data_IF_565209071324
#
_entry.id   IF_565209071324
#
_cell.length_a   1.000
_cell.length_b   1.000
_cell.length_c   1.000
_cell.angle_alpha   90.00
_cell.angle_beta   90.00
_cell.angle_gamma   90.00
#
_symmetry.space_group_name_H-M   'P 1'
#
loop_
_entity.id
_entity.type
_entity.pdbx_description
1 polymer ?
#
# COMPACT_ATOMS: atom_id res chain seq x y z
N UNK A 1 -4.86 -4.70 -10.91
CA UNK A 1 -5.69 -2.64 -11.36
C UNK A 1 -6.92 -2.83 -11.65
N UNK A 2 -7.45 -3.64 -12.48
CA UNK A 2 -9.08 -3.33 -12.10
C UNK A 2 -10.25 -3.23 -11.61
N UNK A 3 -11.33 -2.69 -12.30
CA UNK A 3 -12.53 -3.11 -11.17
C UNK A 3 -12.55 -4.98 -10.97
N UNK A 4 -12.84 -4.92 -9.62
CA UNK A 4 -12.78 -6.48 -9.09
C UNK A 4 -11.49 -6.73 -8.71
N UNK A 5 -10.44 -6.56 -8.68
CA UNK A 5 -8.63 -7.04 -7.86
C UNK A 5 -9.12 -6.73 -6.74
N UNK A 6 -9.65 -5.67 -6.20
CA UNK A 6 -9.67 -5.78 -4.15
C UNK A 6 -10.86 -6.77 -3.62
N UNK A 7 -11.52 -7.10 -4.79
CA UNK A 7 -12.32 -8.71 -4.25
C UNK A 7 -11.53 -9.72 -4.27
N UNK A 8 -10.69 -9.75 -5.60
CA UNK A 8 -10.52 -10.72 -5.66
C UNK A 8 -9.10 -11.05 -4.55
N UNK A 9 -8.72 -10.36 -4.63
CA UNK A 9 -7.73 -10.24 -3.83
C UNK A 9 -7.72 -10.39 -1.90
N UNK A 10 -9.37 -10.03 -1.86
CA UNK A 10 -10.37 -10.31 -0.46
C UNK A 10 -10.21 -11.60 -0.23
N UNK A 11 -10.66 -12.65 -1.70
CA UNK A 11 -11.07 -13.73 -1.59
C UNK A 11 -10.03 -14.81 -1.39
N UNK A 12 -8.95 -14.22 -1.96
CA UNK A 12 -7.58 -14.90 -2.02
C UNK A 12 -6.95 -15.03 -0.38
N UNK A 13 -6.69 -13.75 -0.23
CA UNK A 13 -6.56 -13.55 1.34
C UNK A 13 -7.27 -13.94 2.65
N UNK A 14 -8.90 -14.12 2.24
CA UNK A 14 -9.53 -15.18 3.46
C UNK A 14 -8.99 -16.49 3.07
N UNK A 15 -8.92 -16.90 1.96
CA UNK A 15 -8.72 -18.60 1.74
C UNK A 15 -7.40 -18.73 1.82
N UNK A 16 -6.10 -18.61 1.94
CA UNK A 16 -5.24 -18.45 2.84
C UNK A 16 -4.90 -18.15 4.18
N UNK A 17 -5.81 -17.10 5.09
CA UNK A 17 -5.80 -17.50 6.13
C UNK A 17 -6.47 -18.19 6.65
N UNK A 18 -7.38 -18.90 6.11
CA UNK A 18 -8.34 -20.02 6.49
C UNK A 18 -7.60 -21.12 6.98
N UNK A 19 -6.78 -21.23 5.81
CA UNK A 19 -6.08 -22.63 5.43
C UNK A 19 -4.62 -22.09 6.66
N UNK A 20 -3.96 -21.67 6.65
CA UNK A 20 -3.38 -21.27 7.34
C UNK A 20 -3.83 -21.36 9.00
N UNK A 21 -4.93 -21.42 9.32
CA UNK A 21 -5.35 -21.29 10.93
C UNK A 21 -5.56 -22.85 10.58
N UNK A 22 -6.22 -23.94 9.61
CA UNK A 22 -7.00 -24.98 9.86
C UNK A 22 -5.67 -26.35 10.18
N UNK A 23 -4.28 -25.49 9.53
CA UNK A 23 -2.53 -26.44 9.87
C UNK A 23 -1.95 -25.80 11.08
N UNK A 24 -2.77 -25.09 11.65
CA UNK A 24 -1.56 -24.56 12.49
C UNK A 24 -2.21 -24.77 14.04
N UNK A 25 -1.22 -25.29 14.99
CA UNK A 25 -1.63 -25.87 16.56
C UNK A 25 -1.12 -24.52 17.33
N UNK A 26 -0.29 -23.28 16.72
CA UNK A 26 0.44 -22.44 17.49
C UNK A 26 0.30 -21.59 16.39
N UNK A 27 -0.53 -20.34 16.25
CA UNK A 27 0.03 -19.44 15.05
C UNK A 27 0.60 -18.18 15.74
N UNK A 28 1.84 -18.17 15.15
CA UNK A 28 2.75 -17.16 15.13
C UNK A 28 2.33 -16.22 13.59
N UNK A 29 2.65 -15.28 13.54
CA UNK A 29 2.77 -14.65 12.18
C UNK A 29 1.66 -13.91 11.83
N UNK A 30 1.68 -13.87 10.61
CA UNK A 30 0.65 -12.84 9.87
C UNK A 30 0.48 -13.65 8.50
N UNK A 31 -0.43 -14.45 7.95
CA UNK A 31 -1.00 -14.80 6.89
C UNK A 31 -1.43 -14.24 5.86
N UNK A 32 -0.81 -13.55 4.46
CA UNK A 32 -1.77 -13.22 3.49
C UNK A 32 -1.30 -12.51 1.95
N UNK A 33 -1.71 -11.95 1.69
CA UNK A 33 -1.24 -11.48 -0.14
C UNK A 33 -0.43 -9.96 0.34
N UNK A 34 0.86 -10.70 -0.28
CA UNK A 34 1.94 -9.38 -0.34
C UNK A 34 1.55 -8.74 -1.32
N UNK A 35 1.62 -7.20 -1.51
CA UNK A 35 2.09 -6.67 -2.45
C UNK A 35 2.91 -5.72 -3.20
N UNK A 36 4.60 -6.50 -2.90
CA UNK A 36 5.43 -5.58 -3.15
C UNK A 36 5.80 -5.26 -4.72
N UNK A 37 5.39 -3.67 -5.20
CA UNK A 37 5.40 -3.20 -6.26
C UNK A 37 6.53 -3.84 -7.02
N UNK A 38 7.82 -3.40 -6.62
CA UNK A 38 9.25 -3.82 -7.38
C UNK A 38 10.07 -5.30 -7.20
N UNK A 39 8.96 -5.77 -6.19
CA UNK A 39 9.36 -7.61 -6.00
C UNK A 39 8.63 -8.68 -7.40
N UNK A 40 7.53 -7.83 -7.35
CA UNK A 40 6.18 -8.90 -8.13
C UNK A 40 6.11 -8.00 -9.98
N UNK A 41 7.04 -9.02 -10.74
CA UNK A 41 6.80 -8.82 -12.47
C UNK A 41 5.72 -8.66 -12.25
N UNK A 42 4.69 -9.32 -12.51
CA UNK A 42 3.10 -8.82 -13.09
C UNK A 42 2.69 -7.43 -12.30
N UNK A 43 2.80 -7.20 -11.18
CA UNK A 43 2.88 -5.83 -10.49
C UNK A 43 2.98 -4.66 -11.36
N UNK A 44 4.86 -5.06 -11.68
CA UNK A 44 5.44 -4.30 -12.00
C UNK A 44 4.89 -4.04 -13.73
N UNK A 45 4.66 -4.66 -14.16
CA UNK A 45 3.78 -4.99 -15.97
C UNK A 45 2.64 -4.31 -15.84
N UNK A 46 1.82 -4.37 -14.43
CA UNK A 46 0.47 -3.36 -14.23
C UNK A 46 0.43 -2.32 -13.79
N UNK A 47 1.87 -1.60 -13.59
CA UNK A 47 2.04 -0.70 -13.24
C UNK A 47 2.74 0.69 -14.22
N UNK A 48 3.38 -0.44 -15.03
CA UNK A 48 3.84 0.27 -16.28
C UNK A 48 2.72 0.32 -17.47
N UNK A 49 1.93 -0.84 -17.46
CA UNK A 49 0.57 -0.33 -18.54
C UNK A 49 -0.49 0.38 -18.15
N UNK A 50 -0.23 1.27 -16.97
CA UNK A 50 -1.06 2.68 -16.13
C UNK A 50 -2.67 1.44 -15.78
N UNK A 51 -2.67 0.45 -15.31
CA UNK A 51 -3.58 -0.50 -14.84
C UNK A 51 -3.23 -0.36 -13.11
N UNK A 52 -2.41 -0.36 -12.42
CA UNK A 52 -2.37 0.00 -11.65
C UNK A 52 -1.66 1.05 -11.01
N UNK A 53 -2.57 1.86 -10.39
CA UNK A 53 -2.17 2.89 -9.63
C UNK A 53 -1.80 3.27 -8.11
N UNK A 54 -1.41 4.09 -7.32
CA UNK A 54 -1.11 4.23 -6.18
C UNK A 54 -2.74 3.82 -5.56
N UNK A 55 -3.43 4.90 -5.25
CA UNK A 55 -4.71 4.81 -4.78
C UNK A 55 -5.14 3.24 -5.50
N UNK A 56 -5.07 2.72 -6.38
CA UNK A 56 -5.41 1.04 -6.33
C UNK A 56 -4.95 0.60 -5.78
N UNK A 57 -3.88 0.99 -5.73
CA UNK A 57 -2.69 -0.32 -4.16
C UNK A 57 -3.27 -0.10 -3.08
N UNK A 58 -3.54 1.69 -2.34
CA UNK A 58 -4.14 1.92 -1.11
C UNK A 58 -5.54 1.29 -1.33
N UNK A 59 -6.62 1.03 -2.10
CA UNK A 59 -7.89 0.21 -2.17
C UNK A 59 -7.37 -0.63 -2.18
N UNK A 60 -6.02 -1.49 -2.59
CA UNK A 60 -6.25 -3.10 -1.56
C UNK A 60 -5.54 -2.95 -0.79
N UNK A 61 -5.00 -2.65 -0.30
CA UNK A 61 -4.28 -2.22 1.19
C UNK A 61 -5.90 -2.53 2.19
N UNK A 62 -6.55 -2.04 1.97
CA UNK A 62 -8.28 -2.49 2.93
C UNK A 62 -8.60 -4.09 3.46
N UNK A 63 -7.99 -4.97 2.54
CA UNK A 63 -8.27 -6.20 2.32
C UNK A 63 -6.82 -7.30 2.74
N UNK A 64 -5.70 -6.90 1.97
CA UNK A 64 -4.49 -7.34 2.09
C UNK A 64 -3.64 -7.03 3.54
N UNK A 65 -2.85 -7.91 3.81
CA UNK A 65 -1.91 -7.78 4.92
C UNK A 65 -0.84 -7.33 5.42
N UNK A 66 -0.10 -6.24 4.54
CA UNK A 66 0.72 -5.22 4.99
C UNK A 66 0.88 -3.88 4.79
N UNK A 67 0.43 -3.75 3.91
CA UNK A 67 0.20 -2.24 3.53
C UNK A 67 0.88 -2.16 2.00
N UNK A 68 0.84 -0.43 1.80
CA UNK A 68 1.84 -0.08 1.17
C UNK A 68 3.47 -0.13 1.01
N UNK A 69 4.18 -1.52 -0.24
CA UNK A 69 5.29 -1.76 0.07
C UNK A 69 5.90 -1.62 -1.30
N UNK A 70 7.23 -0.97 -1.14
CA UNK A 70 7.94 -1.15 -2.35
C UNK A 70 7.88 -0.49 -3.49
N UNK A 71 7.18 0.83 -3.06
CA UNK A 71 6.46 1.73 -4.18
C UNK A 71 7.54 2.81 -4.40
N UNK A 72 7.89 2.85 -5.74
CA UNK A 72 8.93 4.13 -5.81
C UNK A 72 8.27 5.09 -6.38
N UNK A 73 8.42 6.40 -6.46
CA UNK A 73 8.17 7.68 -6.61
C UNK A 73 8.52 8.28 -6.88
N UNK A 74 8.73 9.98 -7.66
CA UNK A 74 9.60 10.97 -7.70
C UNK A 74 10.25 11.07 -6.74
N UNK A 75 11.13 11.88 -6.97
CA UNK A 75 11.82 12.27 -5.64
C UNK A 75 11.84 13.81 -5.41
N UNK A 76 11.33 14.35 -6.41
CA UNK A 76 10.93 15.45 -5.96
C UNK A 76 9.36 15.71 -5.13
N UNK A 77 8.78 14.50 -4.99
CA UNK A 77 7.04 14.50 -4.15
C UNK A 77 7.41 15.07 -2.52
N UNK A 78 7.10 16.28 -2.27
CA UNK A 78 6.84 16.99 -0.87
C UNK A 78 6.77 15.76 -0.05
N UNK A 79 7.90 16.47 1.03
CA UNK A 79 7.55 15.33 2.25
C UNK A 79 5.30 15.40 3.06
N UNK A 80 5.05 16.49 2.72
CA UNK A 80 3.48 16.69 3.26
C UNK A 80 2.65 15.71 2.74
N UNK A 81 2.86 15.53 0.74
CA UNK A 81 2.66 14.59 0.38
C UNK A 81 2.32 12.94 0.44
N UNK A 82 3.65 12.75 1.11
CA UNK A 82 4.01 11.54 1.91
C UNK A 82 3.74 11.45 2.88
N UNK A 83 3.61 12.42 4.16
CA UNK A 83 2.93 12.27 5.22
C UNK A 83 1.14 12.01 4.66
N UNK A 84 1.09 12.59 3.79
CA UNK A 84 -0.84 12.36 3.86
C UNK A 84 -0.88 10.89 2.92
N UNK A 85 0.18 10.25 2.41
CA UNK A 85 -0.03 8.82 2.10
C UNK A 85 0.31 7.95 3.28
N UNK A 86 0.71 8.44 4.05
CA UNK A 86 1.01 7.72 5.73
C UNK A 86 0.19 7.66 6.60
N UNK A 87 -0.53 8.75 6.32
CA UNK A 87 -1.94 8.88 7.21
C UNK A 87 -3.53 8.02 6.70
N UNK A 88 -3.21 8.01 5.29
CA UNK A 88 -4.53 7.60 4.49
C UNK A 88 -4.15 5.72 5.16
N UNK A 89 -3.40 5.22 4.88
CA UNK A 89 -2.64 3.93 5.09
C UNK A 89 -2.62 3.78 7.20
N UNK A 90 -2.65 4.63 7.53
CA UNK A 90 -3.01 4.29 8.88
C UNK A 90 -4.27 4.61 8.91
N UNK A 91 -5.06 5.18 8.57
CA UNK A 91 -6.78 5.64 8.89
C UNK A 91 -7.08 3.80 8.77
N UNK A 92 -6.86 3.59 7.45
CA UNK A 92 -7.28 2.19 7.07
C UNK A 92 -6.60 1.11 7.67
N UNK A 93 -5.22 0.99 8.44
CA UNK A 93 -5.18 0.37 9.39
C UNK A 93 -6.28 0.26 11.06
N UNK A 94 -5.88 1.86 10.97
CA UNK A 94 -7.09 1.92 12.40
C UNK A 94 -8.42 1.54 12.44
N UNK A 95 -8.80 1.74 11.38
CA UNK A 95 -10.68 1.46 10.84
C UNK A 95 -10.85 0.39 11.25
N UNK A 96 -9.75 -0.41 10.10
CA UNK A 96 -10.18 -1.76 10.15
C UNK A 96 -9.52 -2.53 11.40
N UNK A 97 -9.46 -2.34 12.19
CA UNK A 97 -8.64 -2.84 13.33
C UNK A 97 -7.56 -4.28 12.64
N UNK A 98 -6.50 -3.73 11.84
CA UNK A 98 -5.54 -4.29 11.02
C UNK A 98 -4.24 -3.40 10.76
N UNK A 99 -3.31 -4.31 11.02
CA UNK A 99 -1.68 -3.39 10.97
C UNK A 99 -1.33 -3.37 9.63
N UNK A 100 -0.94 -1.90 9.29
CA UNK A 100 -0.60 -1.24 8.01
C UNK A 100 0.86 -1.15 7.97
N UNK A 101 1.69 -0.96 7.35
CA UNK A 101 2.85 -0.62 6.83
C UNK A 101 2.96 0.73 5.70
N UNK A 102 4.11 1.14 5.68
CA UNK A 102 4.14 1.98 4.48
C UNK A 102 5.48 2.11 4.30
N UNK A 103 6.52 1.44 2.86
CA UNK A 103 7.54 1.64 2.28
C UNK A 103 7.34 2.67 1.32
N UNK A 104 7.53 3.32 1.21
CA UNK A 104 8.03 4.33 -0.08
C UNK A 104 9.10 4.88 -0.45
N UNK A 105 9.45 5.33 -1.58
CA UNK A 105 10.98 5.13 -1.80
C UNK A 105 10.68 6.89 -3.05
N UNK A 106 10.85 7.73 -1.94
CA UNK A 106 11.39 8.73 -2.98
C UNK A 106 12.73 9.07 -4.04
N UNK A 107 12.46 8.40 -4.98
CA UNK A 107 13.73 8.74 -5.82
C UNK A 107 14.70 9.70 -6.48
N UNK A 108 15.55 10.15 -5.66
CA UNK A 108 15.99 11.46 -5.94
C UNK A 108 16.70 11.45 -7.60
N UNK A 109 16.03 12.65 -8.05
CA UNK A 109 16.54 12.83 -9.54
C UNK A 109 15.62 11.74 -10.44
N UNK A 110 14.72 11.00 -10.53
CA UNK A 110 14.04 10.53 -11.13
C UNK A 110 12.23 11.28 -11.18
N UNK A 111 11.96 11.13 -12.18
CA UNK A 111 10.50 11.08 -13.08
C UNK A 111 9.55 9.61 -12.63
N UNK A 112 8.94 10.76 -13.30
CA UNK A 112 7.25 9.25 -13.75
C UNK A 112 7.88 8.91 -15.10
N UNK A 113 7.67 8.04 -15.37
CA UNK A 113 8.39 7.22 -16.61
C UNK A 113 9.64 6.60 -16.42
N UNK A 114 10.51 6.74 -15.32
CA UNK A 114 11.82 6.39 -15.18
C UNK A 114 11.80 5.34 -14.33
N UNK A 115 12.62 4.28 -14.00
CA UNK A 115 12.44 2.94 -13.55
C UNK A 115 13.72 2.64 -12.62
N UNK A 116 13.87 2.48 -11.73
CA UNK A 116 14.86 2.45 -10.73
C UNK A 116 15.37 0.82 -10.60
N UNK A 117 16.78 0.24 -10.38
CA UNK A 117 17.03 -0.94 -9.71
C UNK A 117 17.73 -1.04 -8.69
N UNK A 118 16.82 -1.52 -7.77
CA UNK A 118 17.57 -1.79 -6.37
C UNK A 118 17.97 -3.05 -6.23
N UNK A 119 18.30 -4.21 -7.30
CA UNK A 119 19.21 -5.04 -7.18
C UNK A 119 18.63 -5.94 -6.72
N UNK A 120 19.33 -7.09 -6.67
CA UNK A 120 19.19 -8.54 -5.93
C UNK A 120 17.34 -9.13 -5.66
N UNK A 121 17.14 -9.47 -4.46
CA UNK A 121 16.17 -9.62 -3.91
C UNK A 121 14.81 -8.47 -3.97
N UNK A 122 15.16 -6.86 -4.03
CA UNK A 122 14.42 -5.95 -4.39
C UNK A 122 13.95 -5.48 -5.54
N UNK A 123 14.53 -6.20 -6.80
CA UNK A 123 14.14 -6.54 -7.90
C UNK A 123 14.30 -4.47 -8.13
N UNK A 124 13.07 -4.30 -9.66
CA UNK A 124 13.61 -3.09 -9.66
C UNK A 124 11.52 -2.63 -10.23
N UNK A 125 11.67 -1.17 -9.62
CA UNK A 125 10.26 -0.11 -9.77
C UNK A 125 10.01 0.66 -10.81
N UNK A 126 9.13 0.56 -12.00
CA UNK A 126 8.47 1.88 -12.37
C UNK A 126 8.48 2.91 -11.23
N UNK A 127 8.88 4.43 -11.74
CA UNK A 127 8.53 5.49 -10.98
C UNK A 127 6.89 5.86 -10.83
N UNK A 128 6.23 5.57 -10.08
CA UNK A 128 4.79 5.68 -10.12
C UNK A 128 3.91 7.45 -10.37
N UNK A 129 3.39 7.69 -10.40
CA UNK A 129 2.86 8.77 -10.32
C UNK A 129 2.29 8.96 -8.77
N UNK A 130 1.96 10.53 -8.32
CA UNK A 130 1.57 10.73 -7.25
C UNK A 130 0.19 11.72 -7.42
N UNK A 131 -0.58 11.67 -6.46
CA UNK A 131 -1.66 13.40 -6.68
C UNK A 131 -1.07 14.12 -6.44
N UNK A 132 -1.20 15.32 -7.74
CA UNK A 132 0.03 16.63 -7.61
C UNK A 132 -1.23 17.55 -6.57
N UNK A 133 -2.42 17.39 -6.00
CA UNK A 133 -3.21 17.80 -5.57
C UNK A 133 -2.46 18.43 -4.25
N UNK A 134 -2.56 19.63 -3.70
CA UNK A 134 -2.03 19.66 -1.91
C UNK A 134 -2.96 18.91 -0.73
N UNK A 135 -2.28 18.20 -0.27
CA UNK A 135 -2.75 17.97 1.37
C UNK A 135 -2.05 18.80 2.77
N UNK A 136 -1.52 20.23 2.39
CA UNK A 136 -0.76 20.59 3.02
C UNK A 136 -1.59 21.12 4.38
N UNK A 137 -2.70 21.54 4.31
CA UNK A 137 -3.56 21.91 5.38
C UNK A 137 -3.89 21.46 6.13
N UNK A 138 -4.15 19.93 5.63
CA UNK A 138 -4.54 18.96 6.69
C UNK A 138 -3.55 18.32 7.80
N UNK A 139 -2.08 17.86 6.71
CA UNK A 139 -1.13 17.52 7.35
C UNK A 139 -0.14 18.78 8.86
N UNK A 140 -0.76 19.57 8.16
CA UNK A 140 0.10 20.73 9.27
C UNK A 140 -0.59 21.22 10.21
N UNK A 141 -2.38 20.63 10.30
CA UNK A 141 -3.33 20.71 11.67
C UNK A 141 -2.25 20.13 12.41
N UNK A 142 -1.58 19.13 12.50
CA UNK A 142 -0.81 18.18 13.50
C UNK A 142 -2.15 17.81 14.52
N UNK A 143 -1.38 17.46 15.95
CA UNK A 143 -2.45 17.13 17.12
C UNK A 143 -2.48 15.26 16.71
N UNK A 144 -3.80 14.83 17.14
CA UNK A 144 -3.78 13.70 17.62
C UNK A 144 -5.39 13.63 16.36
N UNK A 145 -5.23 12.24 15.54
CA UNK A 145 -6.34 11.92 15.11
C UNK A 145 -7.26 10.93 16.62
N UNK A 146 -8.22 11.17 16.71
CA UNK A 146 -9.07 10.59 18.16
C UNK A 146 -9.20 9.17 17.04
N UNK A 147 -9.30 8.14 18.47
CA UNK A 147 -9.76 6.52 18.10
C UNK A 147 -11.24 6.90 17.58
N UNK A 148 -11.49 5.62 16.24
CA UNK A 148 -12.91 5.60 15.72
C UNK A 148 -13.71 4.92 16.61
N UNK A 149 -14.85 5.34 16.32
CA UNK A 149 -16.21 4.58 17.78
C UNK A 149 -16.13 2.61 17.21
N UNK A 150 -16.13 1.77 18.64
CA UNK A 150 -16.35 0.65 18.13
C UNK A 150 -17.34 0.06 17.90
N UNK A 151 -18.33 0.45 18.54
CA UNK A 151 -19.85 -0.19 18.66
C UNK A 151 -20.97 0.14 17.89
N UNK A 152 -20.81 1.63 17.14
CA UNK A 152 -21.36 1.95 16.03
C UNK A 152 -21.06 1.50 14.79
N UNK A 153 -20.82 0.12 14.18
CA UNK A 153 -20.38 -0.51 12.64
C UNK A 153 -21.65 -0.43 12.18
N UNK A 154 -22.24 0.23 11.06
CA UNK A 154 -22.97 -0.21 9.80
C UNK A 154 -22.91 -1.78 9.12
#
# INVERSE_FOLDING_TARGET
GAPGTTAALALLNDQVKKGGIMASSYVGGLSGAFIPVSEDQGMINAVEAGALTIEKLEAMTCVCSVGLDMIAIPGDTPATTISGVIADEAAIGMVNQKTTAVRIIPVVGMKVGDNVDFGGLLGHAPIMPVNPFSCEAFVNRAGRIPAPIHSFKN
#
